data_IF_796158032955
#
_entry.id   IF_796158032955
#
_cell.length_a   1.000
_cell.length_b   1.000
_cell.length_c   1.000
_cell.angle_alpha   90.00
_cell.angle_beta   90.00
_cell.angle_gamma   90.00
#
_symmetry.space_group_name_H-M   'P 1'
#
loop_
_entity.id
_entity.type
_entity.pdbx_description
1 polymer ?
#
# COMPACT_ATOMS: atom_id res chain seq x y z
N UNK A 1 3.28 -12.42 -28.67
CA UNK A 1 2.96 -11.51 -27.38
C UNK A 1 2.59 -13.05 -27.11
N UNK A 2 2.49 -14.05 -26.38
CA UNK A 2 1.53 -15.51 -25.68
C UNK A 2 0.73 -13.97 -24.82
N UNK A 3 -0.59 -15.11 -24.71
CA UNK A 3 -1.60 -14.04 -23.71
C UNK A 3 -0.88 -14.55 -22.08
N UNK A 4 -0.25 -15.15 -21.85
CA UNK A 4 -0.12 -15.35 -20.50
C UNK A 4 1.12 -14.32 -20.26
N UNK A 5 1.83 -13.75 -21.01
CA UNK A 5 3.08 -12.96 -20.68
C UNK A 5 2.34 -11.61 -20.71
N UNK A 6 1.28 -11.06 -21.08
CA UNK A 6 0.26 -9.84 -21.02
C UNK A 6 0.30 -9.65 -19.93
N UNK A 7 -0.51 -10.71 -19.42
CA UNK A 7 -1.28 -10.67 -17.90
C UNK A 7 -0.11 -10.54 -16.98
N UNK A 8 0.59 -11.63 -17.17
CA UNK A 8 1.77 -11.61 -16.25
C UNK A 8 2.44 -9.74 -15.72
N UNK A 9 2.72 -9.05 -17.20
CA UNK A 9 3.22 -7.58 -17.24
C UNK A 9 1.73 -6.67 -16.59
N UNK A 10 0.65 -6.84 -16.93
CA UNK A 10 -0.48 -6.08 -16.28
C UNK A 10 -0.22 -6.12 -14.70
N UNK A 11 -0.13 -7.61 -13.92
CA UNK A 11 0.03 -7.92 -12.71
C UNK A 11 0.72 -7.23 -11.90
N UNK A 12 2.06 -7.24 -12.41
CA UNK A 12 3.00 -6.15 -12.15
C UNK A 12 2.91 -4.96 -12.16
N UNK A 13 2.49 -4.34 -12.89
CA UNK A 13 2.11 -3.11 -12.90
C UNK A 13 0.71 -3.01 -11.95
N UNK A 14 -0.12 -3.68 -11.55
CA UNK A 14 -1.02 -3.63 -10.63
C UNK A 14 -0.25 -3.53 -9.02
N UNK A 15 1.03 -4.08 -9.29
CA UNK A 15 1.27 -4.75 -8.09
C UNK A 15 2.23 -3.01 -7.48
N UNK A 16 2.95 -2.44 -8.62
CA UNK A 16 3.26 -1.76 -8.54
C UNK A 16 2.65 -0.20 -7.77
N UNK A 17 1.15 -0.32 -8.67
CA UNK A 17 0.15 0.83 -8.50
C UNK A 17 -0.56 0.49 -7.58
N UNK A 18 -0.73 -0.09 -6.94
CA UNK A 18 -1.49 -0.79 -5.40
C UNK A 18 -0.18 -0.88 -4.39
N UNK A 19 0.80 -1.08 -4.61
CA UNK A 19 1.93 -1.10 -3.04
C UNK A 19 1.87 0.87 -3.08
N UNK A 20 2.35 1.55 -4.31
CA UNK A 20 2.48 2.81 -4.14
C UNK A 20 1.23 3.52 -3.28
N UNK A 21 0.39 3.43 -3.83
CA UNK A 21 -1.09 3.63 -3.06
C UNK A 21 -1.61 3.40 -1.95
N UNK A 22 -1.69 1.63 -1.63
CA UNK A 22 -2.06 1.65 -0.33
C UNK A 22 -0.78 1.75 0.61
N UNK A 23 0.42 1.46 0.38
CA UNK A 23 1.91 1.62 1.33
C UNK A 23 1.89 3.10 1.27
N UNK A 24 2.14 3.91 0.25
CA UNK A 24 2.86 5.35 0.74
C UNK A 24 1.89 5.88 1.26
N UNK A 25 0.58 6.15 -0.54
CA UNK A 25 -0.14 7.30 -0.01
C UNK A 25 -1.27 6.98 1.14
N UNK A 26 -2.12 5.85 1.30
CA UNK A 26 -3.03 5.74 2.20
C UNK A 26 -2.59 4.88 3.26
N UNK A 27 -1.69 4.44 3.75
CA UNK A 27 -1.18 4.23 5.08
C UNK A 27 0.27 5.58 5.55
N UNK A 28 0.76 5.17 4.52
CA UNK A 28 2.03 6.66 5.32
C UNK A 28 1.52 7.53 5.21
N UNK A 29 1.46 8.01 4.23
CA UNK A 29 0.70 9.83 4.20
C UNK A 29 -0.50 10.12 4.74
N UNK A 30 -1.48 9.07 4.81
CA UNK A 30 -2.90 9.36 4.98
C UNK A 30 -2.43 9.07 6.97
N UNK A 31 -1.69 7.90 7.31
CA UNK A 31 -1.58 7.60 8.47
C UNK A 31 -1.13 9.08 9.47
N UNK A 32 -0.19 9.91 8.87
CA UNK A 32 0.77 10.98 9.15
C UNK A 32 -0.49 12.01 9.38
N UNK A 33 -1.38 12.50 8.18
CA UNK A 33 -2.67 12.95 7.98
C UNK A 33 -3.24 13.17 9.43
N UNK A 34 -3.50 11.58 9.09
CA UNK A 34 -5.10 11.58 10.70
C UNK A 34 -4.26 12.25 12.07
N UNK A 35 -2.98 11.91 12.20
CA UNK A 35 -2.18 12.08 13.33
C UNK A 35 -2.44 14.00 13.40
N UNK A 36 -1.93 14.97 12.09
CA UNK A 36 -2.00 15.97 12.31
C UNK A 36 -3.25 16.35 12.35
N UNK A 37 -4.06 15.70 12.25
CA UNK A 37 -5.43 16.28 11.89
C UNK A 37 -6.02 16.49 13.43
N UNK A 38 -6.17 14.86 14.19
CA UNK A 38 -6.40 14.86 15.12
C UNK A 38 -5.70 15.59 16.34
N UNK A 39 -4.51 16.18 16.15
CA UNK A 39 -3.83 17.44 16.78
C UNK A 39 -4.16 18.44 16.48
N UNK A 40 -5.29 19.23 15.84
CA UNK A 40 -5.60 20.07 15.37
C UNK A 40 -7.14 20.30 15.80
N UNK A 41 -7.59 19.20 16.16
CA UNK A 41 -9.02 19.05 16.55
C UNK A 41 -9.24 19.61 17.86
N UNK A 42 -10.64 20.13 18.17
CA UNK A 42 -10.94 20.72 19.41
C UNK A 42 -11.06 19.92 20.62
N UNK A 43 -10.96 18.36 20.16
CA UNK A 43 -11.47 17.38 21.08
C UNK A 43 -10.17 15.87 20.71
N UNK A 44 -9.60 15.66 21.61
CA UNK A 44 -8.95 14.61 21.32
C UNK A 44 -8.89 12.76 21.42
N UNK A 45 -8.85 12.86 19.96
CA UNK A 45 -9.41 11.44 19.88
C UNK A 45 -8.20 10.42 19.98
N UNK A 46 -7.70 9.56 21.06
CA UNK A 46 -6.88 8.83 21.49
C UNK A 46 -6.41 7.75 20.15
N UNK A 47 -7.88 7.17 19.85
CA UNK A 47 -7.91 5.96 19.11
C UNK A 47 -7.55 6.54 17.58
N UNK A 48 -8.00 7.93 16.83
CA UNK A 48 -7.48 8.35 16.14
C UNK A 48 -6.15 8.15 15.64
N UNK A 49 -5.51 8.81 16.71
CA UNK A 49 -4.22 9.22 16.93
C UNK A 49 -3.40 7.55 16.65
N UNK A 50 -4.18 7.01 17.45
CA UNK A 50 -3.22 5.28 17.78
C UNK A 50 -3.57 4.64 16.37
N UNK A 51 -4.76 4.41 15.64
CA UNK A 51 -4.43 3.80 14.30
C UNK A 51 -3.74 4.61 13.34
N UNK A 52 -3.55 6.09 13.03
CA UNK A 52 -2.86 6.94 12.96
C UNK A 52 -1.32 6.36 12.50
N UNK A 53 -1.20 6.08 13.89
CA UNK A 53 0.86 5.66 14.10
C UNK A 53 0.34 4.55 13.58
N UNK A 54 -0.10 3.80 13.69
CA UNK A 54 -0.12 1.86 13.49
C UNK A 54 0.09 1.95 11.80
N UNK A 55 -0.93 2.77 11.28
CA UNK A 55 -1.29 2.95 9.36
C UNK A 55 0.83 3.50 9.17
N UNK A 56 1.29 4.33 9.64
CA UNK A 56 2.59 4.81 9.81
C UNK A 56 3.69 3.89 9.43
N UNK A 57 3.57 2.95 11.39
CA UNK A 57 4.15 1.79 11.36
C UNK A 57 4.52 0.53 10.35
N UNK A 58 3.02 0.18 9.86
CA UNK A 58 2.59 -0.45 9.05
C UNK A 58 2.89 -0.51 7.64
N UNK A 59 3.03 0.81 7.11
CA UNK A 59 2.66 1.03 5.59
C UNK A 59 4.23 0.31 4.67
N UNK A 60 5.33 0.07 5.22
CA UNK A 60 5.94 -0.61 4.85
C UNK A 60 5.31 -2.06 4.47
N UNK A 61 4.91 -2.58 5.31
CA UNK A 61 4.34 -4.41 5.22
C UNK A 61 3.00 -4.17 3.98
N UNK A 62 2.31 -3.23 4.38
CA UNK A 62 1.17 -2.93 3.57
C UNK A 62 1.36 -2.78 2.09
N UNK A 63 2.41 -2.06 1.71
CA UNK A 63 3.06 -1.76 0.64
C UNK A 63 3.78 -3.25 0.15
N UNK A 64 4.32 -3.92 0.95
CA UNK A 64 5.36 -5.10 0.60
C UNK A 64 4.16 -6.16 0.16
N UNK A 65 3.12 -6.22 0.71
CA UNK A 65 1.93 -7.26 0.70
C UNK A 65 1.45 -7.21 -0.61
N UNK A 66 1.18 -5.50 -1.53
CA UNK A 66 0.93 -5.19 -2.54
C UNK A 66 2.29 -6.24 -4.35
N UNK A 67 3.20 -6.24 -3.50
CA UNK A 67 4.24 -7.05 -4.09
C UNK A 67 3.99 -8.57 -4.39
N UNK A 68 3.90 -9.28 -3.20
CA UNK A 68 3.78 -10.53 -2.62
C UNK A 68 2.93 -10.63 -3.65
N UNK A 69 1.59 -10.25 -3.49
CA UNK A 69 0.49 -11.26 -3.94
C UNK A 69 0.54 -10.49 -5.40
N UNK A 70 0.44 -9.80 -6.00
CA UNK A 70 0.80 -9.25 -7.55
C UNK A 70 2.13 -9.22 -8.19
N UNK A 71 2.88 -8.67 -7.90
CA UNK A 71 4.35 -8.33 -8.75
C UNK A 71 5.21 -9.77 -8.62
N UNK A 72 5.46 -10.39 -7.68
CA UNK A 72 6.25 -11.59 -7.68
C UNK A 72 5.24 -12.80 -8.53
N UNK A 73 3.93 -13.50 -8.67
CA UNK A 73 3.14 -14.02 -9.60
C UNK A 73 3.43 -13.06 -10.72
N UNK A 74 3.40 -11.95 -11.17
CA UNK A 74 3.41 -11.52 -12.37
C UNK A 74 4.56 -11.80 -12.67
N UNK A 75 5.58 -11.50 -12.36
CA UNK A 75 7.07 -12.13 -12.73
C UNK A 75 7.18 -13.68 -13.09
N UNK A 76 6.69 -14.36 -12.33
CA UNK A 76 6.70 -16.00 -12.63
C UNK A 76 5.83 -16.30 -13.63
N UNK A 77 4.62 -15.87 -14.30
CA UNK A 77 4.30 -15.76 -15.40
C UNK A 77 4.82 -14.93 -16.60
N UNK A 78 5.75 -13.94 -16.54
CA UNK A 78 6.66 -13.66 -17.20
C UNK A 78 7.50 -14.25 -18.35
N UNK A 79 7.89 -15.47 -17.20
CA UNK A 79 9.16 -16.35 -17.05
C UNK A 79 8.81 -17.75 -17.52
N UNK A 80 7.40 -17.84 -17.01
CA UNK A 80 7.10 -19.57 -17.62
C UNK A 80 7.00 -18.99 -19.47
#
# INVERSE_FOLDING_TARGET
MSGIRLVGILMCIAGVATGLYAGVWWAFIGGIMDVITEIRADELDAMNIAIGIAKVMFAGAIGSFSAMVLFVPGLALIKA
#
